data_IF_289105493332
#
_entry.id   IF_289105493332
#
_cell.length_a   1.000
_cell.length_b   1.000
_cell.length_c   1.000
_cell.angle_alpha   90.00
_cell.angle_beta   90.00
_cell.angle_gamma   90.00
#
_symmetry.space_group_name_H-M   'P 1'
#
loop_
_entity.id
_entity.type
_entity.pdbx_description
1 polymer ?
#
# COMPACT_ATOMS: atom_id res chain seq x y z
N UNK A 1 -25.85 34.72 -21.34
CA UNK A 1 -25.57 33.84 -20.42
C UNK A 1 -24.52 33.09 -21.48
N UNK A 2 -22.76 32.82 -20.67
CA UNK A 2 -22.27 31.90 -21.17
C UNK A 2 -22.28 30.82 -20.83
N UNK A 3 -22.40 29.27 -21.35
CA UNK A 3 -22.42 28.25 -20.72
C UNK A 3 -20.81 27.56 -20.88
N UNK A 4 -20.22 27.76 -19.49
CA UNK A 4 -19.23 27.07 -19.13
C UNK A 4 -19.13 25.80 -19.16
N UNK A 5 -17.85 24.61 -20.77
CA UNK A 5 -18.61 23.38 -19.61
C UNK A 5 -17.37 23.19 -19.02
N UNK A 6 -17.81 22.61 -17.62
CA UNK A 6 -16.70 22.43 -17.12
C UNK A 6 -16.84 20.96 -17.03
N UNK A 7 -15.85 20.59 -18.26
CA UNK A 7 -15.31 19.33 -18.07
C UNK A 7 -14.49 18.78 -17.26
N UNK A 8 -15.21 18.66 -15.87
CA UNK A 8 -14.85 17.33 -15.21
C UNK A 8 -14.33 15.78 -15.40
N UNK A 9 -13.40 16.14 -16.01
CA UNK A 9 -12.39 14.79 -16.78
C UNK A 9 -10.85 14.92 -16.26
N UNK A 10 -11.19 15.06 -14.66
CA UNK A 10 -9.71 14.79 -14.15
C UNK A 10 -9.49 12.81 -14.28
N UNK A 11 -8.81 12.94 -15.55
CA UNK A 11 -8.00 11.43 -15.64
C UNK A 11 -7.07 11.46 -14.59
N UNK A 12 -6.96 9.83 -13.85
CA UNK A 12 -5.88 9.81 -13.22
C UNK A 12 -4.62 9.85 -13.85
N UNK A 13 -3.78 10.02 -12.78
CA UNK A 13 -1.76 9.58 -13.86
C UNK A 13 -1.74 8.05 -13.44
N UNK A 14 -0.38 7.99 -14.22
CA UNK A 14 0.35 6.70 -14.34
C UNK A 14 0.36 6.87 -12.58
N UNK A 15 1.12 7.33 -11.47
CA UNK A 15 1.61 7.36 -10.59
C UNK A 15 0.32 7.70 -9.85
N UNK A 16 -0.69 7.86 -9.76
CA UNK A 16 -2.06 7.85 -8.65
C UNK A 16 -3.09 6.39 -9.07
N UNK A 17 -2.72 5.80 -9.89
CA UNK A 17 -3.13 4.42 -10.71
C UNK A 17 -2.36 3.73 -9.91
N UNK A 18 -1.21 3.40 -9.68
CA UNK A 18 -0.31 2.85 -8.92
C UNK A 18 -0.35 2.87 -8.00
N UNK A 19 -0.65 4.12 -7.03
CA UNK A 19 -0.96 4.09 -5.82
C UNK A 19 -2.31 3.52 -5.15
N UNK A 20 -3.76 3.85 -6.40
CA UNK A 20 -5.00 3.09 -5.44
C UNK A 20 -4.50 1.42 -5.88
N UNK A 21 -3.56 0.61 -6.64
CA UNK A 21 -3.57 -0.48 -6.66
C UNK A 21 -2.47 -0.93 -5.73
N UNK A 22 -1.73 -0.59 -5.09
CA UNK A 22 -1.08 -0.40 -4.06
C UNK A 22 -1.81 -0.07 -2.85
N UNK A 23 -2.83 0.44 -2.21
CA UNK A 23 -3.31 1.24 -1.40
C UNK A 23 -4.81 -0.32 -1.46
N UNK A 24 -5.28 -1.12 -2.64
CA UNK A 24 -6.13 -1.76 -2.71
C UNK A 24 -5.04 -3.20 -2.69
N UNK A 25 -4.20 -3.37 -3.08
CA UNK A 25 -3.16 -4.83 -2.60
C UNK A 25 -3.11 -4.51 -0.94
N UNK A 26 -3.08 -2.87 -0.10
CA UNK A 26 -2.75 -3.56 1.12
C UNK A 26 -4.12 -3.41 1.79
N UNK A 27 -4.83 -2.64 1.20
CA UNK A 27 -5.88 -3.61 1.59
C UNK A 27 -6.58 -5.34 1.81
N UNK A 28 -6.11 -6.08 0.91
CA UNK A 28 -6.21 -7.08 0.98
C UNK A 28 -5.29 -8.06 1.78
N UNK A 29 -3.98 -7.47 1.89
CA UNK A 29 -2.53 -8.21 2.84
C UNK A 29 -2.81 -7.45 4.36
N UNK A 30 -3.58 -6.61 4.39
CA UNK A 30 -4.21 -6.84 5.66
C UNK A 30 -5.08 -7.11 6.60
N UNK A 31 -6.15 -7.82 5.59
CA UNK A 31 -6.98 -8.74 5.56
C UNK A 31 -6.81 -9.98 5.96
N UNK A 32 -5.74 -10.28 5.23
CA UNK A 32 -4.79 -11.70 4.60
C UNK A 32 -4.18 -11.92 6.81
N UNK A 33 -3.68 -10.57 7.38
CA UNK A 33 -3.07 -10.48 8.38
C UNK A 33 -4.00 -11.39 9.54
N UNK A 34 -5.36 -10.32 9.97
CA UNK A 34 -6.19 -10.35 10.54
C UNK A 34 -7.41 -11.83 10.41
N UNK A 35 -7.58 -12.51 9.42
CA UNK A 35 -7.67 -13.89 8.97
C UNK A 35 -6.86 -14.76 9.60
N UNK A 36 -5.22 -14.58 9.41
CA UNK A 36 -4.18 -15.56 9.45
C UNK A 36 -4.19 -15.59 11.56
N UNK A 37 -4.60 -14.48 11.96
CA UNK A 37 -4.55 -14.03 13.15
C UNK A 37 -3.29 -13.68 13.56
N UNK A 38 -2.31 -14.34 13.58
CA UNK A 38 -0.82 -14.39 13.77
C UNK A 38 -0.82 -12.79 13.20
N UNK A 39 0.80 -11.83 13.65
CA UNK A 39 0.64 -10.88 13.22
C UNK A 39 0.03 -9.84 12.85
N UNK A 40 -1.55 -9.67 13.00
CA UNK A 40 -2.67 -8.83 13.66
C UNK A 40 -2.05 -8.08 15.04
N UNK A 41 -2.94 -7.42 15.41
CA UNK A 41 -2.71 -6.32 16.06
C UNK A 41 -3.85 -5.41 16.16
N UNK A 42 -4.55 -4.74 17.74
CA UNK A 42 -5.48 -3.62 17.92
C UNK A 42 -5.68 -2.63 16.39
N UNK A 43 -7.01 -3.04 15.73
CA UNK A 43 -8.38 -3.23 16.86
C UNK A 43 -8.63 -4.41 16.60
N UNK A 44 -8.50 -5.46 15.82
CA UNK A 44 -8.76 -6.80 16.14
C UNK A 44 -8.14 -7.88 17.02
N UNK A 45 -6.87 -7.44 17.63
CA UNK A 45 -6.36 -8.63 18.79
C UNK A 45 -6.50 -7.20 19.73
N UNK A 46 -6.73 -7.96 21.08
CA UNK A 46 -6.12 -6.65 22.63
C UNK A 46 -4.32 -6.17 22.68
N UNK A 47 -4.04 -6.37 22.13
CA UNK A 47 -2.29 -6.66 21.53
C UNK A 47 -2.31 -5.48 20.66
N UNK A 48 -1.51 -4.70 20.85
CA UNK A 48 -0.97 -3.34 19.80
C UNK A 48 0.38 -3.97 19.27
N UNK A 49 0.14 -4.35 18.49
CA UNK A 49 1.63 -4.77 17.44
C UNK A 49 2.19 -3.53 16.28
N UNK A 50 3.17 -4.23 15.18
CA UNK A 50 3.42 -3.29 14.18
C UNK A 50 2.19 -3.52 13.29
N UNK A 51 1.31 -4.26 12.91
CA UNK A 51 0.21 -4.27 12.53
C UNK A 51 -0.63 -3.04 12.52
N UNK A 52 -0.96 -2.59 14.14
CA UNK A 52 -1.35 -1.72 14.58
C UNK A 52 -1.02 -0.49 14.20
N UNK A 53 -0.04 0.13 14.49
CA UNK A 53 1.06 0.60 13.52
C UNK A 53 0.92 0.78 11.94
N UNK A 54 0.69 -0.12 11.35
CA UNK A 54 0.86 0.07 9.69
C UNK A 54 -0.09 0.26 8.97
N UNK A 55 -1.78 0.90 10.02
CA UNK A 55 -3.06 0.90 9.57
C UNK A 55 -2.37 2.77 8.88
N UNK A 56 -1.16 3.77 9.58
CA UNK A 56 -0.94 4.44 9.38
C UNK A 56 -0.97 5.02 7.66
N UNK A 57 -0.65 3.56 7.24
CA UNK A 57 -0.53 3.96 5.87
C UNK A 57 -1.43 4.78 4.83
N UNK A 58 -2.64 3.93 5.43
CA UNK A 58 -3.97 4.70 4.71
C UNK A 58 -4.04 6.21 4.67
N UNK A 59 -4.44 6.80 5.68
CA UNK A 59 -4.13 8.23 5.73
C UNK A 59 -2.90 8.76 4.99
N UNK A 60 -1.65 7.80 5.31
CA UNK A 60 -0.39 8.72 4.57
C UNK A 60 -0.57 8.54 3.14
N UNK A 61 -1.15 7.09 2.37
CA UNK A 61 -1.09 6.91 1.14
C UNK A 61 -2.49 8.36 0.78
N UNK A 62 -3.31 8.73 1.51
CA UNK A 62 -4.27 9.33 1.05
C UNK A 62 -3.95 10.83 1.18
N UNK A 63 -3.20 11.49 1.94
CA UNK A 63 -2.60 12.79 1.69
C UNK A 63 -1.22 12.56 0.67
N UNK A 64 -0.94 11.43 0.53
CA UNK A 64 0.06 11.82 -0.74
C UNK A 64 -1.18 11.34 -2.18
N UNK A 65 -2.30 11.26 -2.30
CA UNK A 65 -2.88 11.09 -2.72
C UNK A 65 -3.96 12.07 -3.56
N UNK A 66 -4.33 12.77 -2.35
CA UNK A 66 -5.00 14.45 -2.74
C UNK A 66 -3.90 15.63 -2.13
N UNK A 67 -2.95 15.35 -1.79
CA UNK A 67 -1.49 16.21 -2.31
C UNK A 67 -1.12 16.27 -3.74
N UNK A 68 -1.53 16.38 -4.60
CA UNK A 68 -0.94 16.62 -5.85
C UNK A 68 0.00 17.63 -6.24
N UNK A 69 0.09 18.90 -5.55
CA UNK A 69 1.06 20.63 -5.47
C UNK A 69 2.37 19.99 -5.37
N UNK A 70 2.90 18.70 -4.35
CA UNK A 70 3.60 18.68 -4.01
C UNK A 70 4.66 17.09 -4.32
N UNK A 71 4.90 17.16 -5.70
CA UNK A 71 5.94 15.89 -6.09
C UNK A 71 6.60 15.20 -4.94
N UNK A 72 7.67 16.09 -4.69
CA UNK A 72 8.55 16.06 -3.39
C UNK A 72 8.00 15.12 -2.05
N UNK A 73 7.27 15.97 -1.82
CA UNK A 73 6.69 15.31 -0.71
C UNK A 73 5.45 14.20 -1.01
N UNK A 74 4.85 13.54 -2.17
CA UNK A 74 4.22 12.79 -2.06
C UNK A 74 5.64 11.14 -2.77
N UNK A 75 6.34 11.61 -3.29
CA UNK A 75 7.46 10.78 -3.04
C UNK A 75 8.12 10.70 -1.64
N UNK A 76 8.42 11.78 -0.75
CA UNK A 76 8.86 11.75 0.33
C UNK A 76 7.94 10.41 1.61
N UNK A 77 6.80 10.87 1.33
CA UNK A 77 5.79 9.58 1.96
C UNK A 77 5.37 8.68 1.59
N UNK A 78 5.56 8.16 0.24
CA UNK A 78 5.44 6.81 -0.18
C UNK A 78 7.15 6.13 0.05
N UNK A 79 8.13 6.82 -0.09
CA UNK A 79 9.37 6.27 0.12
C UNK A 79 9.00 5.94 1.28
N UNK A 80 8.57 6.91 2.50
CA UNK A 80 8.66 6.63 4.15
C UNK A 80 7.53 5.05 3.97
N UNK A 81 6.24 5.09 3.60
CA UNK A 81 5.54 3.98 3.76
C UNK A 81 6.20 2.58 3.04
N UNK A 82 7.40 3.07 2.04
CA UNK A 82 7.92 1.27 1.48
C UNK A 82 8.95 0.73 2.40
N UNK A 83 9.78 2.11 3.02
CA UNK A 83 10.62 1.66 3.80
C UNK A 83 10.01 0.70 5.10
N UNK A 84 9.01 0.89 5.85
CA UNK A 84 8.47 0.68 6.64
C UNK A 84 7.26 -0.43 6.47
N UNK A 85 7.10 -0.70 5.40
CA UNK A 85 6.54 -2.17 4.56
C UNK A 85 7.22 -3.02 4.32
N UNK A 86 8.56 -2.66 3.53
CA UNK A 86 9.79 -3.69 3.59
C UNK A 86 10.31 -4.03 4.56
N UNK A 87 10.69 -3.24 5.36
CA UNK A 87 11.37 -3.40 6.97
C UNK A 87 10.41 -4.31 7.71
N UNK A 88 9.40 -4.43 8.24
CA UNK A 88 8.17 -5.47 8.61
C UNK A 88 8.51 -6.75 7.60
N UNK A 89 8.23 -6.84 6.26
CA UNK A 89 8.71 -8.06 5.73
C UNK A 89 9.89 -8.59 5.90
N UNK A 90 10.90 -8.11 6.20
CA UNK A 90 12.50 -8.48 5.83
C UNK A 90 12.19 -9.36 7.69
N UNK A 91 12.12 -8.30 8.62
CA UNK A 91 12.63 -8.64 10.05
C UNK A 91 11.80 -9.15 10.59
N UNK A 92 10.59 -8.72 10.51
CA UNK A 92 9.25 -9.02 11.75
C UNK A 92 8.32 -10.51 11.04
N UNK A 93 8.16 -10.03 9.51
CA UNK A 93 7.19 -11.30 9.26
C UNK A 93 8.00 -11.97 7.47
N UNK A 94 8.22 -12.81 7.89
CA UNK A 94 8.63 -13.68 6.21
C UNK A 94 7.86 -14.26 5.84
N UNK A 95 8.02 -14.47 4.34
CA UNK A 95 7.21 -14.74 3.50
C UNK A 95 6.64 -16.46 4.00
N UNK A 96 7.76 -17.20 4.37
CA UNK A 96 7.77 -18.13 4.76
C UNK A 96 6.40 -18.32 6.49
N UNK A 97 6.20 -17.24 7.52
CA UNK A 97 5.30 -17.16 8.07
C UNK A 97 3.87 -17.12 7.57
N UNK A 98 4.01 -16.22 6.61
CA UNK A 98 2.45 -16.03 5.45
C UNK A 98 1.63 -17.57 5.01
N UNK A 99 3.06 -17.89 4.13
CA UNK A 99 2.40 -18.99 3.67
C UNK A 99 2.42 -19.98 4.73
N UNK A 100 2.69 -20.15 5.86
CA UNK A 100 2.84 -21.84 6.71
C UNK A 100 1.80 -21.72 7.52
N UNK A 101 0.98 -20.34 8.30
CA UNK A 101 -0.41 -20.60 8.74
C UNK A 101 -1.40 -21.42 7.88
N UNK A 102 -1.44 -20.40 6.59
CA UNK A 102 -2.78 -20.74 5.81
C UNK A 102 -2.29 -22.57 5.46
N UNK A 103 -1.17 -22.98 4.78
CA UNK A 103 -0.39 -24.17 4.49
C UNK A 103 -0.42 -25.11 5.72
N UNK A 104 -0.52 -24.71 7.08
CA UNK A 104 -0.51 -25.53 8.13
C UNK A 104 -1.78 -25.16 9.07
N UNK A 105 -2.42 -24.17 8.92
CA UNK A 105 -3.51 -24.08 10.11
C UNK A 105 -2.95 -23.56 11.47
N UNK A 106 -1.71 -23.60 11.52
CA UNK A 106 -0.90 -22.78 12.87
C UNK A 106 -0.15 -22.05 12.46
N UNK A 107 0.43 -20.99 13.29
CA UNK A 107 1.57 -19.92 13.53
C UNK A 107 2.80 -20.29 13.81
N UNK A 108 4.12 -20.43 12.68
CA UNK A 108 5.02 -20.70 13.13
C UNK A 108 6.38 -19.79 13.79
N UNK A 109 5.27 -18.39 13.89
CA UNK A 109 6.06 -17.53 14.71
C UNK A 109 6.13 -17.46 16.03
N UNK A 110 7.01 -16.67 16.97
CA UNK A 110 7.66 -17.27 18.08
C UNK A 110 6.86 -16.06 19.24
N UNK A 111 5.94 -16.14 20.33
CA UNK A 111 5.64 -15.55 21.17
C UNK A 111 3.82 -15.93 21.25
N UNK A 112 3.11 -15.00 21.01
CA UNK A 112 1.99 -14.50 21.63
C UNK A 112 1.22 -15.47 20.97
N UNK A 113 1.41 -16.01 19.56
CA UNK A 113 0.55 -16.48 18.30
C UNK A 113 1.12 -17.55 18.27
N UNK A 114 2.00 -18.13 18.83
CA UNK A 114 2.76 -19.48 18.39
C UNK A 114 1.89 -20.68 18.53
N UNK A 115 1.67 -21.44 17.46
CA UNK A 115 0.56 -22.71 17.63
C UNK A 115 -0.81 -22.30 17.06
N UNK A 116 -1.00 -20.90 17.28
CA UNK A 116 -2.49 -20.56 16.74
C UNK A 116 -3.14 -20.70 15.46
N UNK A 117 -4.25 -21.40 15.52
CA UNK A 117 -4.86 -21.39 14.06
C UNK A 117 -5.21 -20.32 13.33
N UNK A 118 -5.70 -20.36 11.93
CA UNK A 118 -6.10 -18.78 11.56
C UNK A 118 -7.81 -19.26 11.60
N UNK A 119 -8.09 -17.69 11.49
CA UNK A 119 -9.71 -17.31 12.28
C UNK A 119 -10.29 -18.36 11.66
N UNK A 120 -9.97 -18.46 10.46
CA UNK A 120 -10.89 -19.60 9.67
C UNK A 120 -10.89 -21.22 9.82
N UNK A 121 -9.92 -21.61 10.68
CA UNK A 121 -9.54 -23.20 10.33
C UNK A 121 -9.22 -23.79 9.38
N UNK A 122 -8.95 -23.12 7.80
CA UNK A 122 -8.48 -23.52 6.82
C UNK A 122 -7.06 -23.60 6.49
N UNK A 123 -6.93 -25.37 6.29
CA UNK A 123 -5.71 -25.71 5.48
C UNK A 123 -5.32 -25.80 4.37
N UNK A 124 -5.11 -25.05 3.62
CA UNK A 124 -4.24 -24.89 2.19
C UNK A 124 -2.92 -24.33 1.79
N UNK A 125 -2.80 -24.62 1.80
CA UNK A 125 -1.07 -24.48 0.76
C UNK A 125 -1.41 -23.68 -0.32
N UNK A 126 -2.45 -23.93 -1.19
CA UNK A 126 -2.62 -22.17 -2.52
C UNK A 126 -3.03 -21.08 -2.05
N UNK A 127 -4.17 -21.12 -0.52
CA UNK A 127 -4.06 -19.82 0.26
C UNK A 127 -2.53 -19.22 0.75
N UNK A 128 -1.94 -20.11 1.37
CA UNK A 128 -0.53 -19.27 1.70
C UNK A 128 0.22 -19.46 0.56
N UNK A 129 0.33 -20.03 -0.47
CA UNK A 129 0.83 -19.15 -2.01
C UNK A 129 -0.16 -17.74 -2.14
N UNK A 130 -1.02 -17.67 -2.40
CA UNK A 130 -1.39 -16.63 -2.92
C UNK A 130 -1.63 -15.26 -2.06
N UNK A 131 -1.35 -15.59 -0.71
CA UNK A 131 -0.52 -14.61 0.30
C UNK A 131 0.66 -14.31 0.61
N UNK A 132 1.41 -15.05 -0.24
CA UNK A 132 3.00 -14.52 -0.28
C UNK A 132 3.25 -13.92 -1.72
N UNK A 133 2.21 -14.53 -2.54
CA UNK A 133 2.41 -13.38 -3.98
C UNK A 133 1.35 -12.30 -3.77
N UNK A 134 0.65 -12.42 -3.01
CA UNK A 134 -0.10 -10.73 -2.49
C UNK A 134 1.03 -9.78 -1.70
N UNK A 135 1.74 -10.25 -1.12
CA UNK A 135 2.83 -9.38 -0.40
C UNK A 135 3.75 -9.27 -1.25
N UNK A 136 3.91 -10.17 -2.47
CA UNK A 136 4.64 -9.94 -3.37
C UNK A 136 4.97 -8.57 -3.99
N UNK A 137 3.29 -8.75 -4.69
CA UNK A 137 2.52 -7.64 -5.67
C UNK A 137 2.79 -6.21 -4.61
N UNK A 138 2.41 -6.57 -3.92
CA UNK A 138 2.29 -5.10 -2.75
C UNK A 138 3.72 -4.27 -2.84
N UNK A 139 4.70 -5.21 -2.60
CA UNK A 139 5.75 -4.83 -2.26
C UNK A 139 6.74 -4.04 -4.14
N UNK A 140 5.88 -5.24 -5.32
CA UNK A 140 6.51 -4.67 -6.09
C UNK A 140 5.78 -3.34 -7.22
N UNK A 141 4.38 -2.90 -6.43
CA UNK A 141 3.56 -1.65 -6.97
C UNK A 141 3.90 -0.60 -5.85
N UNK A 142 4.73 -0.83 -4.81
CA UNK A 142 4.74 0.15 -4.03
C UNK A 142 6.38 0.50 -4.49
N UNK A 143 7.54 -0.31 -5.16
CA UNK A 143 8.48 0.63 -5.88
C UNK A 143 8.40 0.73 -6.96
N UNK A 144 7.27 0.44 -7.48
CA UNK A 144 6.64 0.99 -9.18
C UNK A 144 6.67 2.27 -8.43
N UNK A 145 5.39 2.55 -7.61
CA UNK A 145 4.63 4.06 -7.18
C UNK A 145 5.78 4.69 -6.79
N UNK A 146 6.93 4.58 -6.19
CA UNK A 146 7.62 4.98 -5.82
C UNK A 146 8.48 5.77 -6.92
N UNK A 147 9.39 5.07 -7.94
CA UNK A 147 9.87 5.25 -9.03
C UNK A 147 8.59 6.26 -9.86
N UNK A 148 7.73 5.83 -9.89
CA UNK A 148 6.92 6.69 -10.87
C UNK A 148 6.71 7.95 -10.33
N UNK A 149 6.38 8.07 -9.12
CA UNK A 149 6.69 9.86 -8.34
C UNK A 149 8.18 10.11 -8.46
N UNK A 150 8.79 10.01 -8.03
CA UNK A 150 10.44 10.22 -7.88
C UNK A 150 10.56 10.76 -9.74
N UNK A 151 10.43 10.20 -10.34
CA UNK A 151 10.15 10.86 -12.09
C UNK A 151 9.87 11.80 -11.97
N UNK A 152 8.01 11.86 -12.10
CA UNK A 152 7.25 12.97 -11.83
C UNK A 152 7.73 14.07 -11.21
N UNK A 153 8.02 14.22 -9.91
CA UNK A 153 8.97 14.80 -8.96
C UNK A 153 9.99 15.69 -9.59
N UNK A 154 11.23 14.81 -10.34
CA UNK A 154 12.28 15.16 -10.87
C UNK A 154 11.92 15.91 -12.27
N UNK A 155 11.07 16.00 -13.05
CA UNK A 155 10.38 16.64 -14.57
C UNK A 155 9.57 17.46 -14.15
N UNK A 156 9.27 17.54 -13.31
CA UNK A 156 8.57 19.02 -12.71
C UNK A 156 7.04 18.93 -13.00
N UNK A 157 7.00 17.44 -13.55
CA UNK A 157 5.54 17.86 -14.12
C UNK A 157 4.14 17.75 -12.68
N UNK A 158 3.90 18.33 -12.42
CA UNK A 158 2.48 18.35 -11.56
C UNK A 158 1.06 17.80 -12.07
N UNK A 159 0.00 17.58 -11.55
CA UNK A 159 -1.00 17.10 -12.23
C UNK A 159 -1.70 18.19 -13.36
N UNK A 160 -1.36 19.46 -13.19
CA UNK A 160 -1.83 20.61 -14.11
C UNK A 160 -1.09 20.94 -15.71
N UNK A 161 0.13 20.38 -15.43
CA UNK A 161 1.07 20.33 -16.64
C UNK A 161 0.89 19.80 -18.35
N UNK A 162 -0.14 18.69 -18.26
CA UNK A 162 -0.25 18.39 -18.76
C UNK A 162 -1.29 18.29 -20.00
N UNK A 163 -2.08 19.11 -19.93
CA UNK A 163 -3.17 20.15 -20.71
C UNK A 163 -2.67 21.50 -21.08
N UNK A 164 -1.96 21.71 -21.90
CA UNK A 164 -1.78 22.76 -22.73
C UNK A 164 -2.61 24.22 -22.25
N UNK A 165 -2.02 24.74 -21.12
CA UNK A 165 -2.10 26.05 -20.82
C UNK A 165 -0.24 26.33 -21.17
N UNK A 166 -0.21 27.06 -22.66
CA UNK A 166 0.71 27.89 -22.87
C UNK A 166 0.25 29.16 -22.08
N UNK A 167 1.32 29.84 -20.76
CA UNK A 167 1.21 31.01 -20.17
C UNK A 167 1.38 32.15 -21.58
N UNK A 168 0.32 32.83 -21.97
CA UNK A 168 0.36 33.80 -22.32
C UNK A 168 1.37 34.66 -22.32
N UNK A 169 2.92 35.02 -23.63
CA UNK A 169 3.37 36.05 -23.15
C UNK A 169 3.39 36.77 -22.80
N UNK A 170 4.86 37.89 -21.99
CA UNK A 170 4.43 39.20 -20.95
C UNK A 170 4.14 39.83 -22.71
N UNK A 171 3.48 40.80 -22.34
CA UNK A 171 3.97 41.55 -23.62
C UNK A 171 4.63 42.62 -22.44
#
# INVERSE_FOLDING_TARGET
MKDFPISLHSSLERSEWLMLVSGGLGVWHHLDHVLRFDHSGWPFRDIVTPFSYSLLVYPLLGVAFFWRHGGWTRFAIVLLILIFTQSAHIFLETPIQQYWVWAYNASCTTGNAAGMPNLLGVHSPLIGLAAVLLSCALSGTLVATCISLFLDARTGRTPRDIKGFTKPAPY
#
